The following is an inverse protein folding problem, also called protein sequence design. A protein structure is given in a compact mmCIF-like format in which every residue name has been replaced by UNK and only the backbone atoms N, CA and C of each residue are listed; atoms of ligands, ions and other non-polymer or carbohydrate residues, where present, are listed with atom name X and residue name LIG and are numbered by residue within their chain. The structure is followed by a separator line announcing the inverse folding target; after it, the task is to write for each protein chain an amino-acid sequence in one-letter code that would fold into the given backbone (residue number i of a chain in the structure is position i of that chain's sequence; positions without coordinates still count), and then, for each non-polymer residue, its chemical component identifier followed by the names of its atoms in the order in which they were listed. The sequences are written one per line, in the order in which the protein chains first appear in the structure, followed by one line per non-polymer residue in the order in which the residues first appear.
data_IF_131410554524
#
_entry.id   IF_131410554524
#
_cell.length_a   1.000
_cell.length_b   1.000
_cell.length_c   1.000
_cell.angle_alpha   90.00
_cell.angle_beta   90.00
_cell.angle_gamma   90.00
#
_symmetry.space_group_name_H-M   'P 1'
#
loop_
_entity.id
_entity.type
_entity.pdbx_description
1 polymer ?
#
# COMPACT_ATOMS: atom_id res chain seq x y z
N UNK A 1 -9.95 -1.27 -25.67
CA UNK A 1 -10.38 -1.90 -24.69
C UNK A 1 -9.83 -0.78 -24.06
N UNK A 2 -10.86 -0.13 -23.30
CA UNK A 2 -10.84 1.09 -21.85
C UNK A 2 -10.13 0.51 -20.73
N UNK A 3 -9.53 1.47 -19.91
CA UNK A 3 -8.96 1.72 -18.72
C UNK A 3 -9.31 0.22 -17.93
N UNK A 4 -10.64 0.54 -17.34
CA UNK A 4 -11.09 -0.39 -16.26
C UNK A 4 -11.01 -1.64 -16.58
N UNK A 5 -11.48 -2.19 -17.65
CA UNK A 5 -11.57 -3.30 -18.23
C UNK A 5 -10.16 -4.35 -18.41
N UNK A 6 -9.18 -3.23 -18.81
CA UNK A 6 -7.84 -3.53 -18.92
C UNK A 6 -7.05 -3.76 -17.76
N UNK A 7 -6.92 -3.14 -16.56
CA UNK A 7 -6.68 -3.13 -15.30
C UNK A 7 -7.32 -4.59 -14.51
N UNK A 8 -8.82 -4.92 -14.74
CA UNK A 8 -9.64 -6.09 -14.26
C UNK A 8 -9.29 -6.99 -15.18
N UNK A 9 -8.82 -7.28 -16.18
CA UNK A 9 -8.56 -8.66 -16.93
C UNK A 9 -6.77 -8.77 -16.25
N UNK A 10 -6.10 -8.01 -16.39
CA UNK A 10 -4.89 -8.04 -15.83
C UNK A 10 -4.85 -8.63 -14.49
N UNK A 11 -5.86 -8.23 -14.00
CA UNK A 11 -6.02 -8.78 -12.11
C UNK A 11 -6.10 -10.51 -12.27
N UNK A 12 -6.90 -10.30 -12.94
CA UNK A 12 -7.76 -11.16 -12.99
C UNK A 12 -7.14 -12.59 -14.37
N UNK A 13 -5.83 -12.50 -14.17
CA UNK A 13 -4.91 -12.83 -15.20
C UNK A 13 -5.58 -13.22 -16.54
N UNK A 14 -6.23 -12.70 -17.44
CA UNK A 14 -6.68 -12.94 -18.27
C UNK A 14 -5.96 -12.05 -19.87
N UNK A 15 -5.47 -11.82 -20.58
CA UNK A 15 -4.77 -10.81 -21.37
C UNK A 15 -5.40 -9.46 -21.91
N UNK A 16 -4.77 -8.61 -21.16
CA UNK A 16 -5.28 -7.12 -22.16
C UNK A 16 -4.59 -7.16 -23.10
N UNK A 17 -5.34 -5.93 -23.57
CA UNK A 17 -4.69 -5.23 -24.75
C UNK A 17 -3.21 -4.83 -24.97
N UNK A 18 -2.69 -4.13 -23.61
CA UNK A 18 -1.17 -3.90 -23.48
C UNK A 18 -1.46 -4.28 -21.74
N UNK A 19 0.00 -4.58 -21.44
CA UNK A 19 0.05 -4.73 -19.49
C UNK A 19 -0.11 -3.06 -19.28
N UNK A 20 -1.15 -3.07 -17.98
CA UNK A 20 -1.63 -1.90 -17.53
C UNK A 20 -0.25 -1.32 -16.60
N UNK A 21 -0.59 0.36 -16.82
CA UNK A 21 0.93 0.85 -15.58
C UNK A 21 -0.06 1.71 -14.60
N UNK A 22 0.70 2.15 -13.95
CA UNK A 22 0.79 2.49 -12.63
C UNK A 22 2.14 3.64 -11.62
N UNK A 23 1.56 4.32 -11.12
CA UNK A 23 2.80 5.65 -10.97
C UNK A 23 2.32 5.45 -9.84
N UNK A 24 3.45 5.47 -8.94
CA UNK A 24 3.64 5.89 -7.28
C UNK A 24 5.02 6.46 -6.89
N UNK A 25 5.05 7.82 -6.32
CA UNK A 25 5.99 8.70 -6.18
C UNK A 25 6.05 9.66 -5.23
N UNK A 26 7.15 10.42 -4.71
CA UNK A 26 7.39 11.03 -3.69
C UNK A 26 7.10 12.43 -3.84
N UNK A 27 6.04 13.14 -3.42
CA UNK A 27 5.81 14.81 -3.84
C UNK A 27 6.38 15.26 -4.34
N UNK A 28 8.33 15.10 -3.99
CA UNK A 28 8.61 16.10 -4.93
C UNK A 28 9.50 15.69 -6.49
N UNK A 29 9.23 14.71 -6.37
CA UNK A 29 9.27 13.75 -7.64
C UNK A 29 8.58 14.06 -8.82
N UNK A 30 7.03 13.95 -8.26
CA UNK A 30 5.77 14.18 -8.90
C UNK A 30 6.00 15.85 -9.42
N UNK A 31 6.44 16.58 -8.60
CA UNK A 31 6.91 18.16 -8.66
C UNK A 31 7.61 18.40 -9.85
N UNK A 32 8.82 17.79 -9.60
CA UNK A 32 9.82 18.08 -10.36
C UNK A 32 9.31 17.44 -11.67
N UNK A 33 9.08 16.22 -12.38
CA UNK A 33 8.23 15.84 -13.57
C UNK A 33 7.70 17.09 -14.13
N UNK A 34 6.30 17.25 -12.93
CA UNK A 34 5.15 17.93 -13.88
C UNK A 34 5.99 19.26 -14.19
N UNK A 35 7.26 19.92 -13.63
CA UNK A 35 7.76 21.34 -14.26
C UNK A 35 8.49 20.55 -15.50
N UNK A 36 9.18 19.99 -15.05
CA UNK A 36 10.11 19.38 -16.60
C UNK A 36 9.60 18.90 -17.58
N UNK A 37 8.18 18.63 -17.98
CA UNK A 37 7.70 18.42 -18.73
C UNK A 37 6.68 19.46 -19.43
N UNK A 38 6.53 20.68 -18.45
CA UNK A 38 5.96 21.67 -18.71
C UNK A 38 4.24 21.42 -18.66
N UNK A 39 3.98 20.65 -17.92
CA UNK A 39 2.41 20.08 -17.61
C UNK A 39 1.99 20.98 -16.21
N UNK A 40 0.51 21.50 -16.77
CA UNK A 40 -0.44 22.05 -15.48
C UNK A 40 -0.22 21.38 -13.98
N UNK A 41 -0.71 19.89 -14.23
CA UNK A 41 -1.11 19.57 -12.21
C UNK A 41 -0.35 17.68 -12.51
N UNK A 42 -0.87 17.33 -11.52
CA UNK A 42 -1.27 16.19 -11.31
C UNK A 42 -1.20 14.82 -12.30
N UNK A 43 -3.05 15.45 -12.42
CA UNK A 43 -3.62 14.57 -13.36
C UNK A 43 -3.03 14.75 -14.85
N UNK A 44 -2.80 15.59 -15.48
CA UNK A 44 -1.81 15.86 -17.07
C UNK A 44 -0.54 15.08 -16.62
N UNK A 45 0.07 14.91 -15.68
CA UNK A 45 1.73 13.97 -15.45
C UNK A 45 0.86 12.32 -15.89
N UNK A 46 -0.12 11.49 -15.05
CA UNK A 46 -0.79 10.60 -14.79
C UNK A 46 -1.51 10.19 -16.52
N UNK A 47 -1.94 11.11 -17.37
CA UNK A 47 -2.64 11.27 -18.42
C UNK A 47 -1.00 11.01 -19.65
N UNK A 48 -0.20 11.95 -19.19
CA UNK A 48 1.03 11.90 -20.07
C UNK A 48 1.94 10.28 -19.74
N UNK A 49 2.03 10.13 -18.52
CA UNK A 49 2.65 8.54 -18.19
C UNK A 49 1.75 7.51 -18.65
N UNK A 50 0.11 7.69 -19.08
CA UNK A 50 -1.00 6.90 -19.71
C UNK A 50 -1.05 5.63 -18.58
N UNK A 51 -1.25 6.01 -17.74
CA UNK A 51 -1.61 5.58 -16.08
C UNK A 51 -2.69 4.90 -16.57
N UNK A 52 -3.10 3.84 -16.08
CA UNK A 52 -4.46 3.04 -15.65
C UNK A 52 -5.07 3.11 -14.76
N UNK A 53 -4.96 3.63 -13.68
CA UNK A 53 -5.63 3.41 -12.29
C UNK A 53 -5.69 5.12 -11.76
N UNK A 54 -6.72 5.22 -10.93
CA UNK A 54 -6.97 6.37 -10.10
C UNK A 54 -7.11 5.76 -8.85
N UNK A 55 -5.99 6.43 -7.35
CA UNK A 55 -6.38 6.34 -6.24
C UNK A 55 -7.39 7.46 -5.71
N UNK A 56 -8.54 7.46 -5.59
CA UNK A 56 -9.66 7.70 -4.22
C UNK A 56 -8.66 8.12 -2.70
N UNK A 57 -9.06 9.30 -2.68
CA UNK A 57 -8.18 9.33 -1.80
C UNK A 57 -8.44 9.52 -0.58
N UNK A 58 -8.90 7.68 -0.18
CA UNK A 58 -8.81 7.26 1.74
C UNK A 58 -7.75 7.48 2.09
N UNK A 59 -6.62 7.04 1.63
CA UNK A 59 -5.24 7.70 2.45
C UNK A 59 -5.45 8.95 2.91
N UNK A 60 -5.54 9.93 2.04
CA UNK A 60 -5.52 11.68 2.68
C UNK A 60 -7.05 11.65 3.81
N UNK A 61 -8.16 11.56 3.71
CA UNK A 61 -9.01 11.46 4.64
C UNK A 61 -8.39 10.88 6.40
N UNK A 62 -7.63 9.57 6.28
CA UNK A 62 -7.21 8.91 7.41
C UNK A 62 -6.00 10.18 7.89
N UNK A 63 -5.13 11.03 7.01
CA UNK A 63 -3.60 11.55 7.57
C UNK A 63 -4.04 13.23 7.42
N UNK A 64 -4.91 13.25 6.61
CA UNK A 64 -5.24 15.04 6.47
C UNK A 64 -6.16 15.73 7.38
N UNK A 65 -5.60 16.67 8.22
CA UNK A 65 -6.06 17.01 9.77
C UNK A 65 -7.50 17.90 8.81
N UNK A 66 -7.62 18.15 8.00
CA UNK A 66 -9.05 19.06 7.17
C UNK A 66 -10.59 18.18 7.38
N UNK A 67 -9.91 16.93 7.34
CA UNK A 67 -11.19 15.81 7.16
C UNK A 67 -11.44 15.17 7.94
N UNK A 68 -10.07 15.25 9.25
CA UNK A 68 -10.62 14.85 10.71
C UNK A 68 -11.67 15.46 11.61
N UNK A 69 -12.86 15.07 12.06
CA UNK A 69 -13.29 16.01 13.19
C UNK A 69 -13.07 15.46 14.50
N UNK A 70 -12.49 14.47 14.52
CA UNK A 70 -12.09 13.80 16.14
C UNK A 70 -11.18 14.79 17.00
N UNK A 71 -10.82 14.26 18.27
CA UNK A 71 -9.84 14.89 18.66
C UNK A 71 -8.73 15.63 18.04
N UNK A 72 -8.38 16.47 18.32
CA UNK A 72 -6.32 16.57 17.45
C UNK A 72 -6.00 16.31 17.82
N UNK A 73 -4.97 15.54 17.20
CA UNK A 73 -3.57 15.27 17.75
C UNK A 73 -2.98 16.04 17.89
N UNK A 74 -2.56 16.27 19.24
CA UNK A 74 -1.38 16.80 20.12
C UNK A 74 -0.09 16.89 19.55
N UNK A 75 0.09 18.32 19.47
CA UNK A 75 1.83 19.47 19.24
C UNK A 75 1.82 19.66 20.48
N UNK A 76 3.38 18.62 20.58
CA UNK A 76 4.50 19.18 22.09
C UNK A 76 5.69 20.24 21.83
N UNK A 77 6.07 20.68 22.31
CA UNK A 77 6.76 21.83 22.47
C UNK A 77 7.82 21.38 22.28
N UNK A 78 8.49 20.54 21.89
CA UNK A 78 9.57 20.14 21.26
C UNK A 78 9.25 20.06 19.81
N UNK A 79 8.43 19.70 19.25
CA UNK A 79 8.23 19.97 17.65
C UNK A 79 7.63 18.57 17.29
N UNK A 80 7.41 17.96 18.21
CA UNK A 80 7.07 16.13 18.43
C UNK A 80 5.59 16.14 18.34
N UNK A 81 4.83 14.89 17.26
CA UNK A 81 3.46 15.38 17.17
C UNK A 81 2.67 14.07 17.84
N UNK A 82 1.09 13.97 17.95
CA UNK A 82 0.18 12.46 18.33
C UNK A 82 -0.08 12.36 17.16
N UNK A 83 -0.17 11.13 16.80
CA UNK A 83 -1.17 10.33 15.49
C UNK A 83 -2.07 9.78 16.20
N UNK A 84 -3.59 9.86 15.23
CA UNK A 84 -5.08 9.19 15.77
C UNK A 84 -5.32 8.33 16.50
N UNK A 85 -3.61 7.51 16.85
CA UNK A 85 -3.61 5.67 17.74
C UNK A 85 -2.83 6.64 18.77
N UNK A 86 -2.39 7.65 19.32
CA UNK A 86 -1.84 8.19 20.56
C UNK A 86 -0.50 8.15 20.36
N UNK A 87 -0.15 7.56 18.96
CA UNK A 87 1.29 7.59 19.03
C UNK A 87 2.33 8.48 18.89
N UNK A 88 3.20 8.73 19.39
CA UNK A 88 3.78 10.18 19.13
C UNK A 88 5.24 10.30 18.37
N UNK A 89 5.46 11.21 17.34
CA UNK A 89 6.41 11.21 16.38
C UNK A 89 7.18 12.16 16.46
N UNK A 90 8.28 12.08 16.54
CA UNK A 90 9.55 13.24 15.86
C UNK A 90 10.23 13.22 14.68
N UNK A 91 10.68 13.82 13.94
CA UNK A 91 11.35 14.39 13.25
C UNK A 91 12.97 13.96 13.13
N UNK A 92 13.29 13.18 12.79
CA UNK A 92 14.55 12.37 12.64
C UNK A 92 15.43 12.49 11.45
N UNK A 93 16.42 13.06 11.33
CA UNK A 93 17.88 13.33 10.44
C UNK A 93 18.14 11.93 10.23
N UNK A 94 18.44 11.67 8.95
CA UNK A 94 19.22 10.34 8.15
C UNK A 94 19.66 9.91 6.77
N UNK A 95 21.06 10.59 6.63
CA UNK A 95 21.77 10.46 5.78
C UNK A 95 21.23 12.12 5.07
N UNK A 96 20.90 13.03 5.54
CA UNK A 96 20.79 14.27 5.12
C UNK A 96 18.84 14.19 4.31
N UNK A 97 18.20 13.05 4.85
CA UNK A 97 16.85 13.13 4.91
C UNK A 97 16.30 13.22 5.98
N UNK A 98 14.95 13.45 6.28
CA UNK A 98 14.08 14.12 7.17
C UNK A 98 12.97 12.98 7.15
N UNK A 99 12.81 11.87 8.20
CA UNK A 99 11.85 10.91 8.69
C UNK A 99 11.19 11.52 10.03
N UNK A 100 9.74 10.77 10.00
CA UNK A 100 8.54 11.48 11.14
C UNK A 100 9.20 9.21 11.47
N UNK A 101 9.93 9.30 12.59
CA UNK A 101 10.04 8.09 13.51
C UNK A 101 9.05 8.70 14.60
N UNK A 102 9.04 7.52 15.21
CA UNK A 102 8.14 6.91 16.82
C UNK A 102 8.62 7.24 17.92
N UNK A 103 8.65 8.56 18.38
CA UNK A 103 9.20 8.21 19.75
C UNK A 103 8.58 8.05 21.32
N UNK A 104 7.62 7.49 21.16
CA UNK A 104 6.55 7.37 22.29
C UNK A 104 4.84 6.65 21.90
N UNK A 105 5.29 5.46 22.53
CA UNK A 105 4.21 3.97 22.15
C UNK A 105 3.56 4.63 23.38
N UNK A 106 1.56 4.42 22.97
CA UNK A 106 0.87 4.86 24.46
C UNK A 106 0.41 3.44 24.84
N UNK A 107 1.02 2.23 24.50
CA UNK A 107 1.09 0.96 24.92
C UNK A 107 1.99 0.02 25.53
N UNK A 108 3.50 0.75 25.66
CA UNK A 108 4.80 0.38 25.38
C UNK A 108 4.67 -0.34 26.90
N UNK A 109 3.79 -0.34 27.84
CA UNK A 109 4.17 -1.02 28.89
C UNK A 109 2.69 -2.16 29.23
N UNK A 110 1.84 -1.54 28.78
CA UNK A 110 0.70 -2.83 28.57
C UNK A 110 0.67 -4.09 28.22
N UNK A 111 0.16 -5.05 29.42
CA UNK A 111 -0.08 -6.23 30.06
C UNK A 111 -0.65 -7.30 30.41
N UNK A 112 -2.06 -6.12 30.16
CA UNK A 112 -3.42 -6.46 30.52
C UNK A 112 -4.42 -6.10 29.56
N UNK A 113 -5.74 -6.90 29.70
CA UNK A 113 -6.91 -6.44 28.71
C UNK A 113 -7.15 -5.11 29.17
N UNK A 114 -6.85 -4.76 30.59
CA UNK A 114 -7.94 -3.76 31.00
C UNK A 114 -6.92 -1.92 30.68
N UNK A 115 -5.36 -2.06 30.51
CA UNK A 115 -4.97 -1.14 30.02
C UNK A 115 -4.77 -0.99 27.95
N UNK A 116 -5.70 -2.01 27.31
CA UNK A 116 -5.98 -1.90 26.27
C UNK A 116 -7.57 -1.24 26.01
N UNK A 117 -8.10 -1.72 26.70
CA UNK A 117 -9.52 -1.40 26.78
C UNK A 117 -9.85 0.13 27.43
N UNK A 118 -8.82 0.86 28.17
CA UNK A 118 -8.59 1.63 28.86
C UNK A 118 -7.82 2.87 27.61
N UNK A 119 -7.15 2.22 26.32
CA UNK A 119 -6.70 3.21 25.83
C UNK A 119 -8.01 4.25 24.95
N UNK A 120 -7.76 5.56 24.22
CA UNK A 120 -8.41 5.97 23.81
C UNK A 120 -8.46 5.75 21.90
N UNK A 121 -8.82 4.55 21.61
CA UNK A 121 -8.76 4.05 19.90
C UNK A 121 -9.71 5.05 19.05
N UNK A 122 -9.14 5.34 18.11
CA UNK A 122 -10.24 6.35 17.18
C UNK A 122 -11.09 5.51 16.74
N UNK A 123 -12.16 6.86 16.28
CA UNK A 123 -13.53 6.47 15.47
C UNK A 123 -13.87 6.43 14.08
N UNK A 124 -13.98 5.60 13.40
CA UNK A 124 -13.98 5.84 11.85
C UNK A 124 -15.10 6.94 11.67
N UNK A 125 -16.10 7.66 12.62
CA UNK A 125 -17.06 8.61 12.34
C UNK A 125 -16.17 10.18 12.71
N UNK A 126 -14.91 10.05 12.79
CA UNK A 126 -14.24 11.01 12.81
C UNK A 126 -13.72 11.65 11.47
N UNK A 127 -13.98 10.84 10.21
CA UNK A 127 -13.14 11.07 8.77
C UNK A 127 -14.60 11.69 8.16
N UNK A 128 -14.43 12.95 7.24
CA UNK A 128 -15.29 13.32 6.16
C UNK A 128 -15.26 12.57 4.98
N UNK A 129 -15.99 11.40 4.69
CA UNK A 129 -16.09 11.00 3.25
C UNK A 129 -16.70 11.30 2.45
N UNK A 130 -17.84 12.75 2.59
CA UNK A 130 -18.57 13.10 1.33
C UNK A 130 -17.54 13.56 0.33
N UNK A 131 -16.35 13.57 0.09
CA UNK A 131 -16.01 13.94 -1.35
C UNK A 131 -15.32 12.35 -2.31
N UNK A 132 -15.73 11.44 -2.04
CA UNK A 132 -15.66 10.41 -2.08
C UNK A 132 -16.83 10.30 -3.20
N UNK A 133 -17.57 10.36 -3.82
CA UNK A 133 -18.66 10.30 -4.61
C UNK A 133 -18.34 11.22 -6.00
N UNK A 134 -17.59 12.50 -5.54
CA UNK A 134 -17.48 13.50 -6.52
C UNK A 134 -15.96 13.24 -7.35
N UNK A 135 -15.12 12.55 -6.45
CA UNK A 135 -13.54 12.00 -6.78
C UNK A 135 -13.84 10.87 -7.83
N UNK A 136 -15.31 9.77 -7.60
CA UNK A 136 -15.45 8.80 -8.57
C UNK A 136 -16.30 9.04 -9.77
N UNK A 137 -16.73 10.20 -9.81
CA UNK A 137 -17.00 11.02 -11.19
C UNK A 137 -15.89 11.13 -11.77
N UNK A 138 -15.29 12.29 -10.92
CA UNK A 138 -14.17 12.36 -11.79
C UNK A 138 -13.48 11.76 -12.70
N UNK A 139 -13.06 10.62 -11.47
CA UNK A 139 -11.98 9.41 -12.44
C UNK A 139 -12.82 8.51 -13.37
N UNK A 140 -14.16 8.14 -13.33
CA UNK A 140 -14.80 7.43 -14.06
C UNK A 140 -14.39 6.53 -14.93
N UNK A 141 -13.58 6.64 -16.03
CA UNK A 141 -12.74 6.01 -17.29
C UNK A 141 -11.80 5.21 -16.42
N UNK A 142 -11.01 5.72 -15.19
CA UNK A 142 -9.91 4.56 -14.94
C UNK A 142 -10.42 3.87 -13.96
N UNK A 143 -9.49 2.78 -13.80
CA UNK A 143 -9.52 1.67 -12.48
C UNK A 143 -9.31 2.50 -11.12
N UNK A 144 -10.47 2.20 -10.60
CA UNK A 144 -10.55 3.12 -8.68
C UNK A 144 -9.91 2.29 -8.10
N UNK A 145 -9.32 2.78 -7.22
CA UNK A 145 -8.56 1.92 -6.26
C UNK A 145 -9.09 3.01 -5.08
N UNK A 146 -9.48 2.08 -3.94
CA UNK A 146 -9.58 2.93 -2.94
C UNK A 146 -9.32 1.80 -1.44
N UNK A 147 -10.19 2.62 -0.14
CA UNK A 147 -10.04 2.01 0.90
C UNK A 147 -9.30 2.57 2.06
N UNK A 148 -9.19 2.26 3.13
CA UNK A 148 -8.61 2.56 4.16
C UNK A 148 -6.77 2.01 4.67
N UNK A 149 -6.14 1.87 4.62
CA UNK A 149 -4.64 1.75 4.09
C UNK A 149 -4.50 0.19 5.07
N UNK A 150 -5.27 0.08 6.16
CA UNK A 150 -5.73 -1.17 6.87
C UNK A 150 -3.94 -1.73 7.68
N UNK A 151 -3.08 -0.90 7.54
CA UNK A 151 -1.85 -1.21 8.37
C UNK A 151 -1.86 -1.93 9.65
N UNK A 152 -2.44 -3.07 10.07
CA UNK A 152 -2.37 -3.73 11.12
C UNK A 152 -1.52 -4.17 12.08
N UNK A 153 -0.66 -4.25 11.33
CA UNK A 153 0.59 -4.87 11.83
C UNK A 153 1.02 -3.73 12.62
N UNK A 154 1.36 -2.88 11.02
CA UNK A 154 2.18 -1.29 11.61
C UNK A 154 1.70 -0.80 12.69
N UNK A 155 0.32 -0.52 12.18
CA UNK A 155 -0.18 0.36 13.81
C UNK A 155 0.05 -0.65 14.64
N UNK A 156 -0.58 -1.73 15.11
CA UNK A 156 -0.32 -2.47 16.30
C UNK A 156 1.24 -2.43 16.86
N UNK A 157 2.21 -2.56 16.07
CA UNK A 157 3.06 -2.53 16.59
C UNK A 157 3.59 -1.07 17.15
N UNK A 158 3.35 -0.01 16.41
CA UNK A 158 3.67 1.66 16.83
C UNK A 158 2.87 2.15 18.23
N UNK A 159 1.52 1.67 18.52
CA UNK A 159 0.90 1.77 19.74
C UNK A 159 1.87 0.70 20.93
N UNK A 160 2.32 -0.44 20.61
CA UNK A 160 2.95 -1.11 21.41
C UNK A 160 4.29 -0.69 21.78
N UNK A 161 4.84 -0.27 21.03
CA UNK A 161 6.60 -0.33 20.59
C UNK A 161 6.85 -1.56 20.05
N UNK A 162 7.48 -2.01 18.51
CA UNK A 162 8.15 -2.80 17.98
C UNK A 162 8.50 -4.07 18.55
N UNK A 163 9.05 -4.17 19.92
CA UNK A 163 10.10 -4.71 20.61
C UNK A 163 8.93 -5.05 21.65
N UNK A 164 8.17 -4.41 22.41
CA UNK A 164 7.18 -5.03 23.23
C UNK A 164 6.23 -5.90 22.51
N UNK A 165 5.36 -5.59 21.06
CA UNK A 165 4.37 -6.32 20.41
C UNK A 165 5.23 -7.37 20.21
N UNK A 166 6.45 -7.42 19.72
CA UNK A 166 6.80 -9.14 19.57
C UNK A 166 7.03 -9.91 20.67
N UNK A 167 7.35 -9.38 21.54
CA UNK A 167 7.14 -9.83 22.87
C UNK A 167 6.28 -10.69 23.44
N UNK A 168 5.26 -9.59 23.62
CA UNK A 168 3.85 -10.10 23.63
C UNK A 168 3.07 -10.77 22.89
N UNK A 169 3.13 -10.46 21.55
CA UNK A 169 2.73 -11.83 20.85
C UNK A 169 3.17 -13.43 21.47
N UNK A 170 4.17 -13.70 22.36
CA UNK A 170 4.65 -14.73 22.87
C UNK A 170 4.24 -14.77 24.42
N UNK A 171 4.55 -13.90 25.17
CA UNK A 171 4.27 -13.51 26.49
C UNK A 171 3.06 -13.30 27.44
N UNK A 172 2.29 -12.52 26.13
CA UNK A 172 0.76 -11.76 26.22
C UNK A 172 -0.13 -11.92 25.62
N UNK A 173 0.10 -13.18 24.69
CA UNK A 173 -0.44 -13.19 23.45
C UNK A 173 -2.21 -12.64 23.34
N UNK A 174 -3.02 -12.50 24.48
CA UNK A 174 -3.96 -11.96 24.42
C UNK A 174 -4.61 -10.17 24.57
N UNK A 175 -3.19 -10.19 24.95
CA UNK A 175 -2.86 -8.12 24.38
C UNK A 175 -2.93 -8.00 23.15
N UNK A 176 -1.20 -8.64 22.58
CA UNK A 176 -1.20 -8.50 21.24
C UNK A 176 -2.62 -8.98 20.54
N UNK A 177 -3.11 -9.93 20.45
CA UNK A 177 -4.45 -10.03 19.46
C UNK A 177 -5.86 -8.85 20.31
N UNK A 178 -5.76 -8.47 21.38
CA UNK A 178 -6.76 -7.45 21.30
C UNK A 178 -6.54 -6.14 21.20
N UNK A 179 -5.42 -5.79 20.80
CA UNK A 179 -4.75 -4.42 19.81
C UNK A 179 -4.78 -5.04 18.56
N UNK A 180 -4.48 -5.72 18.08
CA UNK A 180 -4.60 -6.36 16.38
C UNK A 180 -6.22 -6.07 16.22
N UNK A 181 -7.14 -6.78 16.97
CA UNK A 181 -8.19 -6.54 17.01
C UNK A 181 -9.08 -5.21 16.69
N UNK A 182 -8.38 -4.33 17.76
CA UNK A 182 -8.93 -2.82 17.84
C UNK A 182 -8.46 -2.03 16.47
N UNK A 183 -7.28 -2.54 16.08
CA UNK A 183 -6.75 -1.52 14.64
C UNK A 183 -7.36 -2.44 14.17
N UNK A 184 -7.95 -3.22 13.30
CA UNK A 184 -8.61 -4.53 12.18
C UNK A 184 -10.22 -3.52 12.47
N UNK A 185 -10.93 -3.75 13.69
CA UNK A 185 -11.94 -2.72 13.58
C UNK A 185 -12.65 -1.80 13.21
N UNK A 186 -11.35 -0.63 13.10
CA UNK A 186 -11.12 0.79 13.17
C UNK A 186 -10.91 0.52 11.33
N UNK A 187 -10.42 -0.09 10.97
CA UNK A 187 -10.01 -0.04 9.52
C UNK A 187 -11.53 -0.70 8.92
N UNK A 188 -12.01 -1.69 9.24
CA UNK A 188 -13.08 -2.21 8.51
C UNK A 188 -14.01 -1.17 8.88
N UNK A 189 -14.49 -0.56 10.06
CA UNK A 189 -15.59 0.99 9.79
C UNK A 189 -15.27 1.63 8.94
N UNK A 190 -14.39 2.06 8.73
CA UNK A 190 -13.86 2.91 7.52
C UNK A 190 -14.08 2.68 6.43
N UNK A 191 -13.39 1.39 5.86
CA UNK A 191 -13.67 0.92 4.88
C UNK A 191 -15.14 0.61 4.36
N UNK A 192 -16.13 0.78 5.54
CA UNK A 192 -17.43 0.24 5.19
C UNK A 192 -18.25 1.86 4.57
N UNK A 193 -17.73 3.08 4.79
CA UNK A 193 -18.02 4.28 5.42
C UNK A 193 -17.51 4.55 3.92
N UNK A 194 -15.75 3.90 3.35
CA UNK A 194 -15.16 4.62 2.24
C UNK A 194 -16.46 3.84 1.12
N UNK A 195 -16.75 2.79 1.35
CA UNK A 195 -17.23 2.17 0.09
C UNK A 195 -18.94 2.26 0.17
N UNK A 196 -19.52 2.30 1.27
CA UNK A 196 -20.67 2.96 1.03
C UNK A 196 -20.89 4.40 0.16
N UNK A 197 -19.94 5.40 0.53
CA UNK A 197 -19.73 6.98 -0.31
C UNK A 197 -19.17 6.18 -1.30
N UNK A 198 -18.48 5.70 -1.70
CA UNK A 198 -18.36 5.00 -2.92
C UNK A 198 -19.24 4.60 -4.41
N UNK A 199 -20.48 4.34 -3.48
CA UNK A 199 -21.36 3.35 -4.34
C UNK A 199 -21.47 2.29 -5.39
N UNK A 200 -20.42 1.35 -4.99
CA UNK A 200 -19.79 0.56 -5.83
C UNK A 200 -19.03 1.02 -6.88
N UNK A 201 -18.46 2.15 -6.67
CA UNK A 201 -17.67 2.53 -7.52
C UNK A 201 -15.85 2.49 -8.40
N UNK A 202 -16.22 1.90 -6.85
CA UNK A 202 -14.35 1.09 -6.75
C UNK A 202 -14.22 -0.25 -7.51
N UNK A 203 -13.42 -0.16 -8.59
CA UNK A 203 -12.91 -1.23 -8.48
C UNK A 203 -12.16 -2.18 -7.79
N UNK A 204 -11.00 -1.63 -7.14
CA UNK A 204 -10.07 -2.31 -6.43
C UNK A 204 -10.41 -1.37 -5.28
N UNK A 205 -10.07 -2.85 -3.99
CA UNK A 205 -9.79 -2.38 -2.87
C UNK A 205 -8.10 -2.87 -2.72
N UNK A 206 -7.53 -1.31 -2.23
CA UNK A 206 -6.01 -1.43 -1.63
C UNK A 206 -5.78 -1.43 -0.44
N UNK A 207 -5.25 -2.28 0.41
CA UNK A 207 -4.50 -2.41 1.81
C UNK A 207 -2.97 -2.62 2.03
N UNK A 208 -2.65 -2.51 3.71
CA UNK A 208 -1.09 -2.96 3.57
C UNK A 208 -0.47 -3.82 4.96
N UNK A 209 0.75 -4.53 4.82
CA UNK A 209 0.93 -4.37 5.76
C UNK A 209 2.46 -4.75 5.42
N UNK A 210 3.47 -4.46 6.15
CA UNK A 210 5.17 -4.91 5.98
C UNK A 210 5.03 -5.83 7.06
N UNK A 211 5.20 -7.50 6.00
CA UNK A 211 5.76 -8.29 7.08
C UNK A 211 7.28 -8.72 6.46
N UNK A 212 7.65 -8.38 5.34
CA UNK A 212 9.44 -8.35 4.68
C UNK A 212 9.86 -7.50 5.09
N UNK A 213 10.87 -7.94 5.41
CA UNK A 213 12.53 -7.58 5.32
C UNK A 213 13.08 -7.83 3.79
N UNK A 214 14.63 -6.98 3.41
CA UNK A 214 15.20 -7.67 2.29
C UNK A 214 15.34 -8.55 2.25
N UNK A 215 15.53 -9.50 3.27
CA UNK A 215 16.62 -10.94 3.51
C UNK A 215 15.16 -11.65 4.04
N UNK A 216 14.00 -11.39 4.22
CA UNK A 216 13.12 -12.79 4.69
C UNK A 216 12.44 -11.57 5.86
N UNK A 217 11.21 -12.70 6.33
CA UNK A 217 10.11 -12.09 7.33
C UNK A 217 10.42 -11.47 8.40
N UNK A 218 10.00 -10.69 8.77
CA UNK A 218 9.74 -10.06 10.24
C UNK A 218 9.25 -10.95 11.21
N UNK A 219 8.63 -11.70 10.64
CA UNK A 219 7.60 -12.65 11.54
C UNK A 219 7.77 -14.03 11.42
N UNK A 220 7.74 -15.45 11.74
CA UNK A 220 7.33 -16.51 11.28
C UNK A 220 6.21 -16.82 10.37
N UNK A 221 5.48 -17.67 9.40
CA UNK A 221 4.50 -17.99 9.36
C UNK A 221 3.36 -18.33 9.91
N UNK A 222 3.42 -19.44 11.37
CA UNK A 222 3.02 -19.85 12.16
C UNK A 222 2.80 -18.11 12.67
N UNK A 223 3.48 -17.41 13.13
CA UNK A 223 2.82 -16.41 13.98
C UNK A 223 2.10 -15.39 13.13
N UNK A 224 2.47 -15.11 11.87
CA UNK A 224 1.11 -14.44 11.07
C UNK A 224 0.22 -15.22 10.94
N UNK A 225 -0.19 -16.60 10.15
CA UNK A 225 -1.02 -17.27 10.69
C UNK A 225 -2.20 -16.98 12.15
N UNK A 226 -1.64 -17.06 12.87
CA UNK A 226 -2.32 -16.50 14.34
C UNK A 226 -2.50 -15.37 14.95
N UNK A 227 -2.13 -14.24 14.34
CA UNK A 227 -2.14 -12.87 14.86
C UNK A 227 -3.44 -12.23 13.32
N UNK A 228 -2.51 -12.62 12.41
CA UNK A 228 -2.90 -11.62 11.31
C UNK A 228 -3.76 -11.82 9.95
N UNK A 229 -3.73 -13.70 10.02
CA UNK A 229 -4.25 -13.90 8.70
C UNK A 229 -5.94 -13.34 8.60
N UNK A 230 -6.55 -14.26 9.59
CA UNK A 230 -7.74 -13.97 9.57
C UNK A 230 -8.22 -12.50 9.64
N UNK A 231 -7.50 -11.29 10.13
CA UNK A 231 -7.91 -10.18 10.22
C UNK A 231 -8.09 -9.46 8.67
N UNK A 232 -7.01 -10.13 8.26
CA UNK A 232 -6.26 -9.69 6.75
C UNK A 232 -7.60 -10.28 5.32
N UNK A 233 -8.16 -11.98 5.95
CA UNK A 233 -9.39 -12.34 5.14
C UNK A 233 -10.18 -11.39 5.32
N UNK A 234 -10.40 -11.06 6.36
CA UNK A 234 -12.16 -10.15 6.87
C UNK A 234 -11.93 -8.78 5.78
N UNK A 235 -11.12 -8.29 6.01
CA UNK A 235 -10.68 -6.43 5.03
C UNK A 235 -10.97 -7.35 3.80
N UNK A 236 -10.18 -8.25 3.09
CA UNK A 236 -10.60 -8.37 1.82
C UNK A 236 -12.00 -8.81 1.32
N UNK A 237 -12.58 -10.18 2.27
CA UNK A 237 -13.71 -10.50 2.17
C UNK A 237 -14.76 -9.15 1.98
N UNK A 238 -14.28 -8.29 3.11
CA UNK A 238 -15.57 -7.38 3.27
C UNK A 238 -15.78 -6.33 1.63
N UNK A 239 -14.32 -6.29 1.01
CA UNK A 239 -13.86 -5.37 -0.42
C UNK A 239 -15.30 -7.22 -1.68
N UNK A 240 -14.50 -7.99 -1.49
CA UNK A 240 -15.04 -8.84 -2.55
C UNK A 240 -16.71 -9.18 -2.35
N UNK A 241 -17.14 -9.18 -1.02
CA UNK A 241 -18.90 -8.92 -1.04
C UNK A 241 -19.31 -7.79 -1.74
N UNK A 242 -18.42 -6.61 -2.01
CA UNK A 242 -18.96 -5.35 -3.15
C UNK A 242 -18.92 -5.57 -4.19
N UNK A 243 -18.18 -6.56 -4.74
CA UNK A 243 -17.19 -6.75 -6.17
C UNK A 243 -16.15 -6.34 -6.81
N UNK A 244 -15.94 -5.99 -5.73
CA UNK A 244 -14.13 -5.13 -5.75
C UNK A 244 -13.59 -6.47 -5.86
N UNK A 245 -12.36 -6.36 -6.24
CA UNK A 245 -10.75 -7.23 -6.49
C UNK A 245 -10.28 -6.62 -5.39
N UNK A 246 -9.09 -6.96 -4.59
CA UNK A 246 -7.99 -6.89 -3.56
C UNK A 246 -6.38 -6.64 -3.69
N UNK A 247 -5.88 -5.54 -3.94
CA UNK A 247 -4.62 -5.55 -4.00
C UNK A 247 -3.91 -5.50 -3.03
N UNK A 248 -2.99 -6.15 -2.18
CA UNK A 248 -2.31 -6.12 -1.18
C UNK A 248 -1.05 -5.59 -0.76
N UNK A 249 -0.64 -4.56 -0.48
CA UNK A 249 0.70 -4.20 -0.28
C UNK A 249 1.53 -5.12 1.16
N UNK A 250 2.62 -5.62 0.26
CA UNK A 250 3.63 -5.96 1.59
C UNK A 250 5.13 -6.08 1.06
N UNK A 251 5.60 -5.00 1.66
CA UNK A 251 7.22 -4.55 1.15
C UNK A 251 8.10 -5.82 1.51
N UNK A 252 9.51 -6.29 0.60
CA UNK A 252 9.89 -6.93 1.01
C UNK A 252 9.83 -8.34 0.48
N UNK A 253 10.97 -9.21 1.21
CA UNK A 253 10.89 -10.80 0.99
C UNK A 253 9.79 -11.89 1.54
N UNK A 254 8.57 -11.31 1.30
CA UNK A 254 7.25 -11.81 0.95
C UNK A 254 6.74 -13.39 0.63
N UNK A 255 7.76 -13.84 -0.19
CA UNK A 255 7.56 -15.10 -0.95
C UNK A 255 6.89 -15.99 -0.18
N UNK A 256 6.96 -16.48 1.22
CA UNK A 256 6.98 -17.72 2.01
C UNK A 256 5.47 -17.20 2.54
N UNK A 257 4.86 -15.66 2.25
CA UNK A 257 2.98 -15.78 2.87
C UNK A 257 2.74 -15.67 1.67
N UNK A 258 2.90 -15.68 0.41
CA UNK A 258 1.93 -15.40 -0.66
C UNK A 258 0.63 -16.87 -0.93
N UNK A 259 1.00 -18.15 -0.44
CA UNK A 259 -0.14 -18.81 -0.07
C UNK A 259 -0.98 -18.56 0.91
N UNK A 260 -0.50 -17.98 1.85
CA UNK A 260 -1.54 -17.16 2.43
C UNK A 260 -2.64 -16.03 2.51
N UNK A 261 -1.60 -15.00 1.61
CA UNK A 261 -2.17 -13.81 0.76
C UNK A 261 -3.33 -14.72 -0.32
N UNK A 262 -2.63 -15.35 -1.28
CA UNK A 262 -3.76 -16.50 -1.97
C UNK A 262 -5.10 -16.73 -1.09
N UNK A 263 -5.05 -17.16 0.22
CA UNK A 263 -5.79 -17.84 0.90
C UNK A 263 -7.07 -16.86 1.37
N UNK A 264 -6.53 -15.41 1.49
CA UNK A 264 -6.87 -14.70 2.17
C UNK A 264 -7.96 -13.90 1.26
N UNK A 265 -7.59 -14.32 0.34
CA UNK A 265 -8.96 -13.47 -1.36
C UNK A 265 -8.46 -12.84 -1.62
N UNK A 266 -6.71 -12.26 -1.68
CA UNK A 266 -5.93 -11.00 -2.40
C UNK A 266 -5.64 -11.88 -3.96
N UNK A 267 -5.82 -10.66 -4.65
CA UNK A 267 -6.30 -11.04 -6.83
C UNK A 267 -4.59 -10.46 -6.49
N UNK A 268 -3.96 -9.55 -6.10
CA UNK A 268 -2.91 -8.63 -6.77
C UNK A 268 -1.80 -8.10 -5.16
N UNK A 269 -0.83 -8.93 -5.60
CA UNK A 269 0.29 -8.59 -4.56
C UNK A 269 1.11 -7.30 -5.07
N UNK A 270 1.26 -6.24 -3.94
CA UNK A 270 1.67 -4.53 -4.06
C UNK A 270 2.94 -4.38 -3.35
N UNK A 271 3.78 -4.42 -3.37
CA UNK A 271 4.94 -4.08 -4.65
C UNK A 271 5.45 -5.76 -4.69
N UNK A 272 5.80 -6.11 -5.97
CA UNK A 272 6.49 -7.17 -5.80
C UNK A 272 8.57 -6.32 -5.85
N UNK A 273 8.70 -6.12 -4.75
CA UNK A 273 10.31 -5.80 -4.97
C UNK A 273 11.45 -6.74 -5.12
N UNK A 274 11.71 -6.47 -6.50
CA UNK A 274 12.71 -7.32 -7.48
C UNK A 274 14.18 -7.52 -6.84
N UNK A 275 14.32 -6.86 -5.97
CA UNK A 275 15.75 -7.46 -5.36
C UNK A 275 15.57 -7.50 -3.81
N UNK A 276 14.30 -7.98 -3.26
CA UNK A 276 13.93 -8.94 -2.04
C UNK A 276 14.52 -10.37 -2.13
N UNK A 277 15.30 -10.96 -1.15
CA UNK A 277 15.30 -12.36 -1.61
C UNK A 277 14.06 -13.35 -1.89
N UNK A 278 14.26 -13.83 -2.74
CA UNK A 278 13.00 -14.97 -3.54
C UNK A 278 12.13 -13.93 -4.05
N UNK A 279 11.92 -12.71 -4.59
CA UNK A 279 11.47 -11.70 -4.71
C UNK A 279 11.45 -11.88 -6.06
N UNK A 280 12.50 -12.24 -6.99
CA UNK A 280 11.90 -12.13 -8.69
C UNK A 280 11.01 -12.31 -9.30
N UNK A 281 10.41 -11.34 -9.84
CA UNK A 281 9.00 -11.04 -10.68
C UNK A 281 8.83 -12.45 -11.57
N UNK A 282 10.06 -12.65 -12.36
CA UNK A 282 9.88 -13.67 -13.30
C UNK A 282 9.75 -15.25 -12.15
N UNK A 283 9.88 -15.54 -11.59
CA UNK A 283 10.47 -16.44 -10.62
C UNK A 283 8.87 -16.51 -9.97
N UNK A 284 8.40 -15.46 -9.55
CA UNK A 284 7.23 -15.38 -9.09
C UNK A 284 5.74 -15.84 -9.82
N UNK A 285 5.99 -15.24 -10.73
CA UNK A 285 4.72 -15.17 -12.16
C UNK A 285 4.99 -16.85 -12.43
N UNK A 286 6.05 -17.25 -12.81
CA UNK A 286 6.15 -19.35 -12.76
C UNK A 286 5.35 -19.53 -12.10
N UNK A 287 5.41 -19.21 -10.62
CA UNK A 287 5.31 -19.98 -9.40
C UNK A 287 3.74 -19.98 -9.02
N UNK A 288 3.23 -18.65 -8.82
CA UNK A 288 1.82 -18.20 -8.20
C UNK A 288 1.23 -17.79 -9.18
N UNK A 289 1.23 -17.18 -10.32
CA UNK A 289 1.54 -16.44 -11.64
C UNK A 289 -0.24 -17.03 -12.10
N UNK A 290 -0.79 -18.46 -11.44
CA UNK A 290 -1.96 -18.78 -11.68
C UNK A 290 -3.28 -18.51 -11.11
N UNK A 291 -2.99 -18.33 -10.10
CA UNK A 291 -3.72 -17.69 -8.60
C UNK A 291 -3.55 -15.91 -8.13
N UNK A 292 -2.41 -15.32 -8.54
CA UNK A 292 -2.52 -14.03 -7.99
C UNK A 292 -1.40 -13.54 -9.01
N UNK A 293 -1.87 -11.82 -9.08
CA UNK A 293 -1.16 -11.02 -9.55
C UNK A 293 -0.40 -10.15 -9.37
N UNK A 294 0.55 -10.03 -10.22
CA UNK A 294 1.48 -9.27 -9.52
C UNK A 294 1.62 -7.25 -10.00
N UNK A 295 1.88 -6.76 -8.86
CA UNK A 295 2.06 -5.16 -9.23
C UNK A 295 3.68 -4.64 -8.96
N UNK A 296 4.03 -3.77 -9.86
CA UNK A 296 5.63 -3.44 -9.40
C UNK A 296 6.72 -3.74 -10.43
N UNK A 297 7.65 -4.40 -9.55
CA UNK A 297 9.02 -4.94 -10.20
C UNK A 297 10.24 -4.18 -10.93
N UNK A 298 9.85 -2.53 -11.20
CA UNK A 298 10.97 -1.85 -11.55
C UNK A 298 11.75 -1.52 -10.79
N UNK A 299 12.65 -1.99 -10.35
CA UNK A 299 13.80 -1.71 -9.05
C UNK A 299 14.01 -0.41 -8.92
N UNK A 300 13.66 0.45 -7.90
CA UNK A 300 14.02 1.30 -7.83
C UNK A 300 15.28 2.22 -6.58
N UNK A 301 15.81 0.74 -6.39
CA UNK A 301 17.25 0.77 -5.29
C UNK A 301 18.27 0.79 -6.17
N UNK A 302 18.56 0.46 -7.66
CA UNK A 302 19.74 0.65 -8.42
C UNK A 302 19.27 0.55 -9.82
N UNK A 303 18.04 -0.01 -10.44
CA UNK A 303 17.98 -0.06 -11.64
C UNK A 303 17.83 1.31 -12.03
N UNK A 304 16.70 2.50 -10.86
CA UNK A 304 16.10 3.65 -11.83
C UNK A 304 17.29 4.86 -11.31
N UNK A 305 18.13 4.53 -10.01
CA UNK A 305 18.97 5.31 -9.88
C UNK A 305 20.22 5.46 -10.54
N UNK A 306 20.48 4.39 -10.54
CA UNK A 306 22.44 4.26 -11.55
C UNK A 306 22.37 3.55 -12.78
N UNK A 307 21.30 2.79 -13.45
CA UNK A 307 21.03 2.45 -14.89
C UNK A 307 20.71 3.28 -15.78
N UNK A 308 21.23 2.77 -16.63
CA UNK A 308 21.13 3.67 -18.09
C UNK A 308 19.50 3.89 -18.57
N UNK A 309 18.71 4.59 -19.45
CA UNK A 309 17.65 4.92 -19.82
C UNK A 309 17.56 3.22 -20.41
N UNK A 310 18.37 3.09 -21.73
CA UNK A 310 18.37 1.83 -22.26
C UNK A 310 18.39 0.46 -21.12
N UNK A 311 19.18 0.28 -20.74
CA UNK A 311 17.88 -0.50 -19.10
C UNK A 311 17.49 -0.73 -18.44
N UNK A 312 16.67 0.34 -18.56
CA UNK A 312 15.35 0.63 -18.04
C UNK A 312 14.56 -0.10 -18.90
N UNK A 313 14.59 1.05 -20.09
CA UNK A 313 13.25 0.35 -21.05
C UNK A 313 13.54 -1.26 -21.84
N UNK A 314 14.70 -1.93 -21.39
CA UNK A 314 14.82 -3.39 -21.75
C UNK A 314 14.66 -4.14 -20.41
N UNK A 315 14.61 -3.80 -19.19
CA UNK A 315 14.06 -4.52 -17.69
C UNK A 315 12.26 -4.53 -18.16
N UNK A 316 11.81 -3.25 -18.41
CA UNK A 316 10.59 -2.96 -18.31
C UNK A 316 9.33 -3.85 -19.50
N UNK A 317 10.05 -3.75 -20.76
CA UNK A 317 10.01 -4.63 -22.00
C UNK A 317 10.01 -6.20 -21.57
N UNK A 318 10.99 -6.80 -20.68
CA UNK A 318 11.10 -7.61 -20.02
C UNK A 318 10.36 -8.48 -19.44
N UNK A 319 9.67 -7.39 -18.46
CA UNK A 319 8.72 -7.71 -17.27
C UNK A 319 7.54 -8.02 -18.19
N UNK A 320 7.32 -7.22 -18.98
CA UNK A 320 5.98 -6.95 -20.09
C UNK A 320 5.73 -7.90 -20.78
N UNK A 321 6.72 -9.13 -21.46
CA UNK A 321 6.99 -9.81 -21.89
C UNK A 321 7.00 -11.02 -21.39
N UNK A 322 6.98 -11.09 -20.47
CA UNK A 322 7.44 -12.77 -19.27
C UNK A 322 6.21 -12.71 -18.19
N UNK A 323 6.34 -11.72 -17.38
CA UNK A 323 5.27 -11.17 -15.80
C UNK A 323 3.97 -11.35 -16.62
N UNK A 324 3.88 -9.87 -17.78
CA UNK A 324 2.54 -9.79 -18.12
C UNK A 324 2.32 -11.02 -19.03
N UNK A 325 3.21 -11.59 -19.97
CA UNK A 325 2.22 -13.09 -20.81
C UNK A 325 1.04 -13.53 -20.15
N UNK A 326 -0.22 -12.96 -20.77
CA UNK A 326 -1.77 -14.25 -20.46
C UNK A 326 -2.15 -12.94 -19.58
N UNK A 327 -1.62 -12.17 -19.19
CA UNK A 327 -2.18 -11.48 -18.05
C UNK A 327 -1.58 -11.31 -16.69
N UNK A 328 -2.48 -10.58 -15.41
CA UNK A 328 -1.65 -11.22 -13.93
C UNK A 328 -0.31 -10.18 -13.76
N UNK A 329 -0.64 -8.71 -14.31
CA UNK A 329 0.89 -8.00 -14.20
C UNK A 329 0.41 -6.57 -14.60
N UNK A 330 0.46 -5.77 -13.20
CA UNK A 330 0.59 -4.53 -13.61
C UNK A 330 2.06 -3.52 -13.53
N UNK A 331 2.17 -2.91 -14.42
CA UNK A 331 3.81 -2.39 -14.40
C UNK A 331 3.55 -0.89 -13.94
N UNK A 332 4.62 -1.19 -12.47
CA UNK A 332 4.70 0.16 -12.01
C UNK A 332 6.05 0.20 -11.01
N UNK A 333 6.85 0.94 -10.82
CA UNK A 333 8.23 1.02 -9.76
C UNK A 333 7.51 -0.14 -8.43
N UNK A 334 8.91 -0.80 -7.80
CA UNK A 334 8.64 -1.72 -6.83
C UNK A 334 8.96 -0.95 -5.29
N UNK A 335 8.60 0.10 -5.41
CA UNK A 335 8.53 1.37 -4.11
C UNK A 335 8.11 2.45 -4.59
N UNK A 336 7.77 3.64 -4.08
CA UNK A 336 7.39 5.21 -4.63
C UNK A 336 8.82 5.93 -4.73
N UNK A 337 8.72 6.06 -6.16
CA UNK A 337 9.93 6.91 -6.89
C UNK A 337 10.72 7.69 -5.85
N UNK A 338 11.68 7.71 -6.10
CA UNK A 338 12.72 8.82 -4.64
C UNK A 338 13.48 9.58 -5.52
N UNK A 339 14.00 10.61 -5.29
CA UNK A 339 14.40 11.91 -5.90
C UNK A 339 15.80 11.52 -6.27
N UNK A 340 16.02 10.49 -6.10
CA UNK A 340 17.72 10.10 -6.78
C UNK A 340 17.37 9.13 -8.12
N UNK A 341 16.13 9.03 -8.47
CA UNK A 341 15.78 8.32 -9.48
C UNK A 341 16.12 9.73 -10.82
N UNK A 342 16.71 9.54 -11.57
CA UNK A 342 16.97 10.56 -12.94
C UNK A 342 15.53 10.62 -13.78
N UNK A 343 15.19 11.53 -13.91
CA UNK A 343 13.53 12.04 -14.80
C UNK A 343 13.46 10.83 -16.18
N UNK A 344 14.81 10.64 -16.64
CA UNK A 344 15.05 10.08 -18.30
C UNK A 344 14.96 8.44 -17.91
N UNK A 345 15.39 7.96 -16.93
CA UNK A 345 14.75 6.77 -16.08
C UNK A 345 13.44 6.64 -15.81
N UNK A 346 12.62 7.77 -15.02
CA UNK A 346 11.52 7.40 -14.76
C UNK A 346 10.76 6.87 -16.18
N UNK A 347 11.14 8.62 -17.08
CA UNK A 347 10.21 8.07 -18.34
C UNK A 347 10.22 6.98 -19.62
N UNK A 348 11.84 6.56 -19.32
CA UNK A 348 11.94 5.57 -20.00
C UNK A 348 11.35 4.04 -19.80
N UNK A 349 10.63 3.85 -17.76
CA UNK A 349 9.78 3.09 -17.73
C UNK A 349 8.67 3.12 -18.31
N UNK A 350 7.98 3.88 -18.64
CA UNK A 350 6.79 4.16 -19.78
C UNK A 350 6.95 4.11 -21.11
N UNK A 351 7.99 4.24 -22.21
CA UNK A 351 7.78 4.72 -23.03
C UNK A 351 8.07 3.09 -23.56
N UNK A 352 8.29 2.25 -23.11
CA UNK A 352 8.31 0.42 -23.59
C UNK A 352 6.75 0.56 -24.31
N UNK A 353 5.63 1.38 -24.13
CA UNK A 353 4.44 0.64 -24.59
C UNK A 353 3.90 1.58 -25.84
N UNK A 354 4.71 2.61 -25.83
CA UNK A 354 4.56 3.08 -27.42
C UNK A 354 5.11 2.26 -28.65
#
# INVERSE_FOLDING_TARGET
MDRKERVWRAIHRQAPDRVPVDYSARPEVTTALVKQLGLVGFDDLLEYLGTDLRYIEPREVIYERRRYQGPHPRTFADGSWEDIWGVRRAQVQVDGSTYDDVCYSPLAHATSLEEVDQHSWPNPDWFDYRDIPEQCRRYADYALVGGGWGAIFGDAYRIQGLQTFLVNMVEHPEVAQAIVSRVEQFYYGVNERIFDAAAGKLDIFYFGNDFGTQRGLMLSPRMYRRFFAASIARLAQQAKERGMSVMYHSCGAVRALIPDFIAAGIDCLDPVQALAEGMDPISLKAEFGSQIAFHGGIDTQRLLPFGSVREVRERARLLIETVGAGGGYILAPDQALQGDASIENILAMYTPLG
#
